data_IF_957355500054
#
_entry.id   IF_957355500054
#
_cell.length_a   1.000
_cell.length_b   1.000
_cell.length_c   1.000
_cell.angle_alpha   90.00
_cell.angle_beta   90.00
_cell.angle_gamma   90.00
#
_symmetry.space_group_name_H-M   'P 1'
#
loop_
_entity.id
_entity.type
_entity.pdbx_description
1 polymer ?
#
# COMPACT_ATOMS: atom_id res chain seq x y z
N UNK A 1 -5.49 15.11 14.22
CA UNK A 1 -6.96 15.87 12.99
C UNK A 1 -8.19 15.24 13.17
N UNK A 2 -8.19 13.97 12.95
CA UNK A 2 -8.80 12.80 12.60
C UNK A 2 -10.35 13.31 13.14
N UNK A 3 -9.78 13.66 14.93
CA UNK A 3 -10.91 13.81 15.16
C UNK A 3 -11.61 15.15 15.66
N UNK A 4 -10.96 15.92 14.58
CA UNK A 4 -11.92 17.59 14.42
C UNK A 4 -12.26 17.55 12.93
N UNK A 5 -11.86 16.73 12.20
CA UNK A 5 -12.89 16.29 10.53
C UNK A 5 -14.14 15.91 10.71
N UNK A 6 -15.28 16.40 10.16
CA UNK A 6 -16.55 15.70 9.90
C UNK A 6 -16.16 14.37 9.08
N UNK A 7 -16.92 13.48 9.52
CA UNK A 7 -16.74 12.44 9.76
C UNK A 7 -18.36 11.88 9.09
N UNK A 8 -19.36 12.06 8.14
CA UNK A 8 -20.50 11.36 8.19
C UNK A 8 -20.53 10.10 7.73
N UNK A 9 -19.50 9.28 7.08
CA UNK A 9 -19.74 7.85 7.18
C UNK A 9 -19.45 6.99 8.95
N UNK A 10 -18.62 7.53 9.71
CA UNK A 10 -18.59 7.08 10.75
C UNK A 10 -17.66 6.13 10.94
N UNK A 11 -16.87 5.95 9.59
CA UNK A 11 -16.07 4.61 9.40
C UNK A 11 -14.68 5.46 9.81
N UNK A 12 -13.22 4.71 10.60
CA UNK A 12 -12.12 5.09 10.81
C UNK A 12 -11.46 5.57 9.32
N UNK A 13 -11.66 6.71 8.94
CA UNK A 13 -10.49 7.16 7.91
C UNK A 13 -9.23 7.36 9.11
N UNK A 14 -8.31 6.94 7.69
CA UNK A 14 -6.59 7.38 7.57
C UNK A 14 -6.50 8.75 7.13
N UNK A 15 -4.94 9.05 7.50
CA UNK A 15 -4.92 10.40 6.78
C UNK A 15 -3.85 9.93 6.25
N UNK A 16 -3.17 10.62 5.58
CA UNK A 16 -1.90 10.90 5.61
C UNK A 16 -1.19 12.16 5.43
N UNK A 17 -0.78 12.60 6.62
CA UNK A 17 0.39 13.80 6.77
C UNK A 17 1.46 13.90 6.13
N UNK A 18 1.75 14.84 4.87
CA UNK A 18 3.01 15.29 4.40
C UNK A 18 3.49 16.95 4.99
N UNK A 19 4.65 17.09 5.70
CA UNK A 19 4.58 18.19 5.53
C UNK A 19 6.50 18.87 5.56
N UNK A 20 6.46 20.35 5.17
CA UNK A 20 8.16 20.54 4.31
C UNK A 20 8.08 21.79 5.48
N UNK A 21 9.39 22.23 5.84
CA UNK A 21 9.82 23.15 6.21
C UNK A 21 9.89 24.31 4.98
N UNK A 22 9.95 25.58 5.14
CA UNK A 22 9.59 27.18 4.42
C UNK A 22 10.97 27.74 5.19
N UNK A 23 11.83 27.88 4.33
CA UNK A 23 13.11 29.21 4.38
C UNK A 23 13.30 30.68 3.29
N UNK A 24 13.69 31.69 3.93
CA UNK A 24 13.72 32.49 3.23
C UNK A 24 15.14 31.85 2.22
N UNK A 25 15.62 32.75 1.43
CA UNK A 25 16.83 32.91 0.92
C UNK A 25 18.21 33.24 1.53
N UNK A 26 17.73 32.98 2.90
CA UNK A 26 19.54 33.42 4.32
C UNK A 26 19.22 31.88 4.91
N UNK A 27 18.50 31.19 4.26
CA UNK A 27 18.05 29.72 5.05
C UNK A 27 17.68 29.69 6.58
N UNK A 28 16.64 30.89 7.22
CA UNK A 28 16.23 30.83 8.04
C UNK A 28 14.77 29.66 8.27
N UNK A 29 14.64 29.31 9.16
CA UNK A 29 13.31 28.72 8.92
C UNK A 29 11.68 30.16 8.91
N UNK A 30 11.28 29.95 8.13
CA UNK A 30 10.16 30.58 8.32
C UNK A 30 8.81 30.02 9.10
N UNK A 31 8.43 28.44 8.90
CA UNK A 31 7.72 28.10 9.22
C UNK A 31 7.32 26.86 8.64
N UNK A 32 6.24 25.61 8.81
CA UNK A 32 6.07 24.49 8.07
C UNK A 32 4.80 24.61 7.79
N UNK A 33 4.65 23.96 6.08
CA UNK A 33 3.68 23.76 5.77
C UNK A 33 3.06 22.38 5.55
N UNK A 34 1.97 22.45 5.66
CA UNK A 34 1.15 20.61 5.92
C UNK A 34 -0.11 20.35 5.24
N UNK A 35 0.36 19.80 4.46
CA UNK A 35 -0.66 19.25 3.93
C UNK A 35 -1.51 18.01 4.40
N UNK A 36 -2.70 17.37 4.54
CA UNK A 36 -3.56 16.55 4.78
C UNK A 36 -4.52 15.86 4.07
N UNK A 37 -4.13 14.21 3.31
CA UNK A 37 -4.74 13.62 2.40
C UNK A 37 -5.22 12.64 2.75
N UNK A 38 -6.61 12.90 2.46
CA UNK A 38 -7.86 11.64 3.01
C UNK A 38 -7.24 9.87 2.76
N UNK A 39 -7.29 9.09 2.94
CA UNK A 39 -6.59 7.54 2.70
C UNK A 39 -7.34 7.14 1.96
N UNK A 40 -9.07 7.90 1.84
CA UNK A 40 -10.12 7.11 0.52
C UNK A 40 -9.16 7.48 -0.64
N UNK A 41 -8.30 8.26 -1.08
CA UNK A 41 -7.74 8.67 -2.57
C UNK A 41 -6.42 7.29 -2.54
N UNK A 42 -6.19 6.99 -1.88
CA UNK A 42 -4.61 5.67 -1.84
C UNK A 42 -5.94 4.53 -2.36
N UNK A 43 -6.82 4.16 -1.75
CA UNK A 43 -7.85 3.33 -2.29
C UNK A 43 -8.12 3.76 -3.97
N UNK A 44 -8.76 4.57 -4.11
CA UNK A 44 -9.13 4.69 -5.51
C UNK A 44 -7.86 4.88 -6.37
N UNK A 45 -6.89 5.03 -6.42
CA UNK A 45 -5.82 5.22 -6.55
C UNK A 45 -5.57 3.99 -7.06
N UNK A 46 -5.33 2.77 -6.19
CA UNK A 46 -5.10 1.63 -6.44
C UNK A 46 -6.25 0.95 -7.60
N UNK A 47 -7.40 1.23 -7.17
CA UNK A 47 -8.84 0.85 -7.77
C UNK A 47 -8.69 0.92 -9.31
N UNK A 48 -8.08 2.20 -9.63
CA UNK A 48 -7.73 3.07 -11.32
C UNK A 48 -6.63 1.90 -11.72
N UNK A 49 -6.16 1.10 -11.58
CA UNK A 49 -5.15 -0.08 -11.64
C UNK A 49 -5.29 -1.43 -11.79
N UNK A 50 -7.03 -1.43 -11.32
CA UNK A 50 -7.18 -2.81 -11.28
C UNK A 50 -7.83 -3.50 -12.24
N UNK A 51 -7.37 -4.39 -12.73
CA UNK A 51 -7.87 -5.27 -13.81
C UNK A 51 -9.32 -6.20 -13.31
N UNK A 52 -9.75 -6.65 -14.28
CA UNK A 52 -10.66 -7.87 -13.94
C UNK A 52 -9.73 -8.90 -13.57
N UNK A 53 -10.53 -9.84 -12.77
CA UNK A 53 -10.16 -11.16 -12.10
C UNK A 53 -8.66 -10.83 -11.22
N UNK A 54 -8.23 -9.59 -10.94
CA UNK A 54 -7.01 -9.24 -10.17
C UNK A 54 -7.34 -8.21 -9.17
N UNK A 55 -6.37 -9.20 -7.90
CA UNK A 55 -6.64 -8.30 -6.76
C UNK A 55 -5.20 -7.30 -6.26
N UNK A 56 -5.71 -5.90 -5.78
CA UNK A 56 -4.54 -5.25 -5.73
C UNK A 56 -4.33 -4.99 -3.88
N UNK A 57 -3.27 -5.09 -3.36
CA UNK A 57 -3.26 -4.85 -2.37
C UNK A 57 -2.20 -3.63 -1.86
N UNK A 58 -2.07 -2.86 -1.18
CA UNK A 58 -1.28 -1.83 -0.20
C UNK A 58 -0.90 -2.14 0.55
N UNK A 59 0.62 -2.14 1.11
CA UNK A 59 0.89 -2.89 2.44
C UNK A 59 2.04 -1.72 2.80
N UNK A 60 2.19 -1.64 4.12
CA UNK A 60 2.46 -0.75 4.99
C UNK A 60 4.35 -1.58 4.87
N UNK A 61 5.34 -0.56 5.53
CA UNK A 61 6.65 -1.12 5.20
C UNK A 61 6.78 -2.22 6.29
N UNK A 62 5.95 -2.27 7.09
CA UNK A 62 5.70 -3.64 8.08
C UNK A 62 5.35 -4.48 7.71
N UNK A 63 4.30 -4.49 6.43
CA UNK A 63 3.91 -5.66 6.23
C UNK A 63 2.08 -5.42 6.22
N UNK A 64 1.59 -4.74 7.25
CA UNK A 64 0.30 -4.62 7.30
C UNK A 64 -0.97 -3.72 5.77
N UNK A 65 -1.95 -4.33 5.96
CA UNK A 65 -2.83 -3.84 4.72
C UNK A 65 -3.42 -2.84 5.26
N UNK A 66 -2.79 -1.60 4.13
CA UNK A 66 -3.32 -0.70 4.37
C UNK A 66 -4.86 -0.21 3.22
N UNK A 67 -4.54 -0.99 2.30
CA UNK A 67 -5.79 -1.21 1.07
C UNK A 67 -5.70 -2.64 0.35
N UNK A 68 -6.83 -2.99 0.00
CA UNK A 68 -7.15 -4.32 -0.57
C UNK A 68 -8.94 -5.10 -0.25
N UNK A 69 -8.39 -6.51 -0.77
CA UNK A 69 -9.34 -7.16 -0.03
C UNK A 69 -9.33 -7.78 1.01
N UNK A 70 -8.95 -7.16 2.03
CA UNK A 70 -8.73 -7.78 3.45
C UNK A 70 -9.05 -6.45 4.69
N UNK A 71 -9.33 -6.92 5.48
CA UNK A 71 -9.45 -5.77 6.86
C UNK A 71 -8.38 -4.97 6.93
N UNK A 72 -8.08 -3.60 6.96
CA UNK A 72 -7.41 -2.62 6.82
C UNK A 72 -6.98 -3.07 8.33
N UNK A 73 -5.32 -2.35 8.49
CA UNK A 73 -4.47 -2.97 9.27
C UNK A 73 -4.42 -4.40 10.17
N UNK A 74 -4.82 -5.29 9.40
CA UNK A 74 -4.29 -6.81 9.17
C UNK A 74 -3.04 -7.12 9.00
N UNK A 75 -2.37 -8.09 9.26
CA UNK A 75 -1.08 -8.58 9.18
C UNK A 75 -1.44 -9.36 7.81
N UNK A 76 -0.56 -9.11 6.53
CA UNK A 76 -0.67 -9.51 5.54
C UNK A 76 -0.10 -10.82 5.15
N UNK A 77 1.29 -11.62 6.03
CA UNK A 77 1.51 -12.60 6.45
C UNK A 77 0.37 -13.93 6.72
N UNK A 78 -0.52 -13.31 7.18
CA UNK A 78 -1.80 -14.31 7.59
C UNK A 78 -2.76 -14.75 6.09
N UNK A 79 -2.42 -14.04 4.97
CA UNK A 79 -2.95 -14.39 3.45
C UNK A 79 -1.66 -15.06 2.87
N UNK A 80 -0.43 -14.48 3.02
CA UNK A 80 0.75 -14.97 1.74
C UNK A 80 1.32 -15.00 2.91
N UNK A 81 2.07 -16.00 3.40
CA UNK A 81 3.00 -16.20 4.37
C UNK A 81 4.42 -16.14 3.42
N UNK A 82 3.96 -17.07 2.17
CA UNK A 82 5.65 -17.09 2.05
C UNK A 82 6.33 -15.81 1.13
N UNK A 83 5.37 -15.30 0.02
CA UNK A 83 5.47 -14.03 -0.31
C UNK A 83 5.96 -12.88 0.72
N UNK A 84 5.25 -12.91 2.19
CA UNK A 84 5.90 -11.88 3.56
C UNK A 84 7.72 -12.39 3.92
N UNK A 85 7.51 -13.55 3.92
CA UNK A 85 9.07 -14.02 4.31
C UNK A 85 10.02 -13.78 3.28
N UNK A 86 10.04 -13.42 2.14
CA UNK A 86 10.65 -13.16 1.26
C UNK A 86 11.14 -11.59 1.05
N UNK A 87 9.77 -10.80 0.98
CA UNK A 87 9.45 -9.50 1.68
C UNK A 87 10.60 -9.31 2.57
N UNK A 88 10.48 -9.40 4.00
CA UNK A 88 11.34 -9.50 4.65
C UNK A 88 12.56 -9.74 4.99
N UNK A 89 12.83 -10.83 3.73
CA UNK A 89 14.45 -11.05 3.59
C UNK A 89 14.50 -9.61 2.67
N UNK A 90 14.23 -9.15 2.30
CA UNK A 90 14.91 -7.94 1.57
C UNK A 90 14.21 -7.94 0.18
N UNK A 91 13.82 -8.34 -0.41
CA UNK A 91 13.42 -8.98 -1.46
C UNK A 91 12.20 -7.80 -2.03
N UNK A 92 12.46 -6.80 -2.43
CA UNK A 92 11.85 -5.26 -2.69
C UNK A 92 10.77 -5.44 -4.41
N UNK A 93 11.51 -6.75 -4.61
CA UNK A 93 10.48 -6.14 -5.98
C UNK A 93 10.21 -8.24 -6.54
N UNK A 94 9.51 -8.88 -6.94
CA UNK A 94 9.63 -10.40 -7.39
C UNK A 94 8.19 -10.41 -7.60
N UNK A 95 8.35 -12.21 -7.51
CA UNK A 95 6.68 -12.48 -7.47
C UNK A 95 6.51 -14.20 -7.16
N UNK A 96 5.53 -14.50 -6.87
CA UNK A 96 5.32 -16.19 -6.21
C UNK A 96 4.47 -16.62 -6.43
N UNK A 97 4.27 -18.28 -6.57
CA UNK A 97 3.45 -18.90 -6.26
C UNK A 97 3.09 -19.56 -5.22
N UNK A 98 1.79 -18.69 -4.73
CA UNK A 98 1.24 -19.46 -3.17
C UNK A 98 -0.13 -19.42 -2.97
N UNK A 99 -0.66 -20.39 -2.17
CA UNK A 99 -1.65 -20.52 -1.72
C UNK A 99 -2.17 -20.36 -0.37
N UNK A 100 -3.30 -18.82 -0.86
CA UNK A 100 -3.46 -17.75 0.26
C UNK A 100 -4.86 -18.88 1.00
N UNK A 101 -4.70 -17.71 2.21
CA UNK A 101 -5.94 -18.17 3.16
C UNK A 101 -7.37 -18.92 2.49
N UNK A 102 -7.64 -17.86 1.91
CA UNK A 102 -9.35 -18.64 1.11
C UNK A 102 -8.83 -19.57 0.36
N UNK A 103 -7.61 -20.24 0.65
CA UNK A 103 -7.72 -21.88 -0.08
C UNK A 103 -7.58 -21.78 -1.51
N UNK A 104 -7.15 -20.78 -1.87
CA UNK A 104 -6.90 -20.84 -3.80
C UNK A 104 -5.41 -20.70 -3.93
N UNK A 105 -4.77 -20.71 -4.79
CA UNK A 105 -3.70 -20.33 -5.42
C UNK A 105 -3.58 -19.48 -6.34
N UNK A 106 -2.49 -18.30 -6.35
CA UNK A 106 -2.22 -17.32 -7.03
C UNK A 106 -0.71 -17.12 -7.69
N UNK A 107 -0.82 -16.74 -8.86
CA UNK A 107 0.47 -15.91 -8.76
C UNK A 107 0.84 -14.93 -8.37
N UNK A 108 1.36 -14.27 -7.29
CA UNK A 108 1.15 -13.11 -6.32
C UNK A 108 2.64 -12.21 -6.78
N UNK A 109 2.66 -11.13 -7.90
CA UNK A 109 3.72 -9.92 -7.95
C UNK A 109 3.77 -8.89 -6.74
N UNK A 110 4.89 -8.62 -6.36
CA UNK A 110 5.17 -7.42 -5.31
C UNK A 110 6.35 -6.81 -5.72
N UNK A 111 6.08 -5.47 -5.52
CA UNK A 111 7.03 -4.42 -5.94
C UNK A 111 6.95 -3.17 -4.29
N UNK A 112 8.06 -3.01 -3.61
CA UNK A 112 8.41 -1.90 -3.29
C UNK A 112 8.53 -0.19 -3.57
N UNK A 113 8.13 0.55 -2.87
CA UNK A 113 8.15 2.08 -3.35
C UNK A 113 9.69 2.48 -3.10
N UNK A 114 10.49 3.21 -3.72
CA UNK A 114 11.72 3.97 -3.82
C UNK A 114 11.57 5.25 -3.12
N UNK A 115 10.15 5.44 -2.97
CA UNK A 115 10.31 7.31 -3.14
C UNK A 115 10.05 8.01 -4.30
N UNK A 116 10.91 9.47 -4.16
CA UNK A 116 10.60 10.01 -5.10
C UNK A 116 11.50 11.61 -4.87
N UNK A 117 12.77 11.34 -5.76
CA UNK A 117 13.71 12.65 -5.03
C UNK A 117 14.29 12.48 -3.96
N UNK A 118 14.23 13.56 -3.41
CA UNK A 118 14.69 13.90 -1.78
C UNK A 118 13.82 13.07 -0.94
N UNK A 119 12.70 12.87 -0.80
CA UNK A 119 11.17 11.86 -0.16
C UNK A 119 11.86 10.52 -0.56
N UNK A 120 12.35 9.91 0.71
CA UNK A 120 12.61 8.61 0.79
C UNK A 120 11.56 7.67 0.39
N UNK A 121 9.94 8.05 0.72
CA UNK A 121 8.88 7.50 0.74
C UNK A 121 8.56 6.64 2.16
N UNK A 122 7.10 6.13 1.87
CA UNK A 122 7.05 5.48 3.06
C UNK A 122 7.58 3.89 3.38
N UNK A 123 7.55 3.57 2.11
CA UNK A 123 8.23 2.16 2.36
C UNK A 123 6.98 1.20 1.83
N UNK A 124 6.03 1.61 1.02
CA UNK A 124 5.10 0.87 0.93
C UNK A 124 5.30 -0.41 -0.18
N UNK A 125 4.25 -1.01 0.08
CA UNK A 125 4.60 -2.20 -1.17
C UNK A 125 3.25 -2.27 -1.84
N UNK A 126 3.09 -2.22 -3.16
CA UNK A 126 2.11 -2.89 -3.98
C UNK A 126 2.10 -4.69 -4.10
N UNK A 127 1.07 -5.55 -3.78
CA UNK A 127 0.75 -6.17 -4.14
C UNK A 127 -0.55 -6.66 -4.83
N UNK A 128 0.11 -7.19 -6.08
CA UNK A 128 -1.30 -8.08 -7.22
C UNK A 128 -1.08 -9.06 -7.02
N UNK A 129 -2.50 -9.75 -6.95
CA UNK A 129 -2.75 -11.36 -6.91
C UNK A 129 -3.62 -11.84 -8.64
N UNK A 130 -3.68 -12.83 -8.79
CA UNK A 130 -4.26 -13.84 -9.95
C UNK A 130 -4.88 -14.70 -9.79
N UNK A 131 -5.56 -15.52 -9.99
CA UNK A 131 -5.61 -17.29 -9.89
C UNK A 131 -4.88 -17.74 -11.30
N UNK A 132 -3.99 -18.70 -10.48
CA UNK A 132 -3.63 -19.26 -11.18
C UNK A 132 -3.64 -20.07 -12.91
N UNK A 133 -4.82 -20.68 -12.21
CA UNK A 133 -5.87 -21.17 -13.03
C UNK A 133 -5.76 -19.70 -14.85
N UNK A 134 -5.75 -18.75 -14.17
CA UNK A 134 -6.24 -17.76 -14.64
C UNK A 134 -4.39 -17.02 -15.79
N UNK A 135 -3.63 -16.62 -14.91
CA UNK A 135 -2.53 -16.52 -14.88
C UNK A 135 -1.96 -17.28 -16.01
N UNK A 136 -1.51 -18.45 -16.10
CA UNK A 136 -1.10 -19.58 -17.37
C UNK A 136 -2.07 -20.41 -17.97
N UNK A 137 -3.41 -19.31 -18.33
CA UNK A 137 -4.15 -19.29 -19.49
C UNK A 137 -3.51 -19.32 -20.64
N UNK A 138 -3.76 -20.18 -21.83
CA UNK A 138 -3.34 -19.39 -23.46
C UNK A 138 -3.66 -18.31 -23.55
N UNK A 139 -3.00 -17.75 -24.15
CA UNK A 139 -3.71 -16.33 -24.74
C UNK A 139 -4.75 -16.36 -25.99
#
# INVERSE_FOLDING_TARGET
LAKLLPNPSGETFYLVDVASPVFDHQNNLLGVLCGHIYWSWAAEALDSARTPGQDIFLLSRDGKVLSGDAPAWSEFDQLAPKMMRHYRAGNQTGYHIERFSDGKTYLVGHASSSGYRDYAGFGWTTVVREDIATAFAPA
#
